data_IF_396972908265
#
_entry.id   IF_396972908265
#
_cell.length_a   1.000
_cell.length_b   1.000
_cell.length_c   1.000
_cell.angle_alpha   90.00
_cell.angle_beta   90.00
_cell.angle_gamma   90.00
#
_symmetry.space_group_name_H-M   'P 1'
#
loop_
_entity.id
_entity.type
_entity.pdbx_description
1 polymer ?
#
# COMPACT_ATOMS: atom_id res chain seq x y z
N UNK A 1 6.85 3.68 19.14
CA UNK A 1 6.63 3.22 17.66
C UNK A 1 5.39 2.81 18.25
N UNK A 2 4.62 3.81 17.62
CA UNK A 2 2.87 3.13 17.57
C UNK A 2 2.93 2.33 16.75
N UNK A 3 1.77 1.40 16.82
CA UNK A 3 1.08 0.89 16.27
C UNK A 3 -0.55 0.79 16.21
N UNK A 4 -1.24 0.78 14.82
CA UNK A 4 -2.70 1.06 14.39
C UNK A 4 -2.98 0.06 13.69
N UNK A 5 -4.14 -0.56 14.12
CA UNK A 5 -5.21 -1.14 13.36
C UNK A 5 -6.83 -0.54 12.84
N UNK A 6 -6.70 -0.78 11.82
CA UNK A 6 -7.97 -0.34 10.80
C UNK A 6 -8.61 -1.12 9.89
N UNK A 7 -9.94 -1.06 9.94
CA UNK A 7 -10.92 -2.17 9.12
C UNK A 7 -11.40 -0.97 7.54
N UNK A 8 -11.15 -1.67 6.67
CA UNK A 8 -12.14 -1.27 5.58
C UNK A 8 -13.00 -1.85 5.35
N UNK A 9 -13.84 -1.28 4.64
CA UNK A 9 -15.56 -1.86 4.33
C UNK A 9 -15.77 -1.81 2.92
N UNK A 10 -16.83 -2.43 2.80
CA UNK A 10 -17.13 -3.06 0.81
C UNK A 10 -16.96 -1.21 0.06
N UNK A 11 -16.03 -1.25 -0.80
CA UNK A 11 -16.08 -0.49 -2.24
C UNK A 11 -15.46 0.72 -1.45
N UNK A 12 -14.60 0.49 -0.41
CA UNK A 12 -13.24 1.46 -0.12
C UNK A 12 -12.41 1.08 -0.81
N UNK A 13 -11.54 2.48 -1.47
CA UNK A 13 -10.29 1.86 -2.10
C UNK A 13 -9.13 1.91 -1.26
N UNK A 14 -8.40 0.74 -1.30
CA UNK A 14 -7.19 0.07 -0.33
C UNK A 14 -6.11 1.05 -0.23
N UNK A 15 -5.68 1.63 -1.32
CA UNK A 15 -4.61 3.10 -1.78
C UNK A 15 -5.00 4.09 -0.98
N UNK A 16 -5.97 4.75 -1.68
CA UNK A 16 -6.25 5.92 -1.30
C UNK A 16 -6.60 5.64 0.22
N UNK A 17 -7.22 4.93 0.55
CA UNK A 17 -7.41 4.91 2.43
C UNK A 17 -6.47 4.88 2.96
N UNK A 18 -5.18 4.07 2.57
CA UNK A 18 -4.30 4.01 3.26
C UNK A 18 -2.76 6.04 3.04
N UNK A 19 -3.19 5.98 1.99
CA UNK A 19 -2.86 7.46 1.59
C UNK A 19 -3.56 8.77 2.77
N UNK A 20 -5.10 8.41 2.77
CA UNK A 20 -5.64 9.41 3.51
C UNK A 20 -5.48 9.23 5.15
N UNK A 21 -5.26 7.85 5.59
CA UNK A 21 -4.71 7.39 6.77
C UNK A 21 -3.60 8.05 7.33
N UNK A 22 -2.91 8.04 6.07
CA UNK A 22 -0.90 8.35 6.90
C UNK A 22 -0.95 9.66 6.96
N UNK A 23 -1.88 10.58 6.27
CA UNK A 23 -2.23 11.83 6.47
C UNK A 23 -2.88 12.61 7.37
N UNK A 24 -3.86 11.72 8.24
CA UNK A 24 -4.47 12.23 8.97
C UNK A 24 -3.73 11.93 10.57
N UNK A 25 -3.13 10.59 10.34
CA UNK A 25 -2.66 10.44 11.24
C UNK A 25 -0.88 11.05 11.15
N UNK A 26 -0.63 12.07 10.41
CA UNK A 26 0.66 12.58 10.22
C UNK A 26 2.19 11.70 10.44
N UNK A 27 1.75 10.50 9.70
CA UNK A 27 2.79 9.32 10.16
C UNK A 27 4.22 10.07 9.45
N UNK A 28 5.04 10.15 9.74
CA UNK A 28 6.57 10.27 9.54
C UNK A 28 7.29 9.14 8.72
N UNK A 29 6.86 8.08 9.46
CA UNK A 29 7.63 6.78 8.58
C UNK A 29 6.89 5.62 8.98
N UNK A 30 5.68 5.41 8.64
CA UNK A 30 4.66 4.29 8.45
C UNK A 30 5.21 2.79 7.44
N UNK A 31 4.75 2.03 8.38
CA UNK A 31 4.84 0.53 7.01
C UNK A 31 3.57 -0.22 7.49
N UNK A 32 3.32 -1.00 6.47
CA UNK A 32 2.39 -2.10 6.57
C UNK A 32 2.89 -3.37 7.56
N UNK A 33 2.19 -3.97 8.53
CA UNK A 33 2.81 -5.14 9.38
C UNK A 33 2.10 -6.34 8.56
N UNK A 34 0.59 -6.18 8.29
CA UNK A 34 0.17 -7.11 7.96
C UNK A 34 -1.47 -6.29 7.10
N UNK A 35 -2.10 -7.23 6.34
CA UNK A 35 -3.34 -6.80 5.46
C UNK A 35 -4.00 -8.19 4.95
N UNK A 36 -5.07 -8.62 5.74
CA UNK A 36 -5.68 -9.96 5.32
C UNK A 36 -7.21 -9.15 5.18
N UNK A 37 -7.73 -9.84 3.99
CA UNK A 37 -9.39 -9.05 3.15
C UNK A 37 -9.00 -9.54 1.87
N UNK A 38 -10.31 -8.88 1.30
CA UNK A 38 -10.63 -9.17 -0.09
C UNK A 38 -10.81 -7.66 -0.71
N UNK A 39 -10.69 -8.12 -2.17
CA UNK A 39 -10.86 -6.92 -3.28
C UNK A 39 -11.83 -7.54 -4.34
N UNK A 40 -12.83 -6.92 -4.64
CA UNK A 40 -14.11 -7.02 -6.01
C UNK A 40 -12.87 -6.29 -7.30
N UNK A 41 -11.66 -5.64 -7.17
CA UNK A 41 -11.30 -5.04 -8.47
C UNK A 41 -9.89 -4.48 -7.85
N UNK A 42 -8.93 -4.79 -8.38
CA UNK A 42 -7.73 -5.04 -8.29
C UNK A 42 -6.61 -3.86 -9.67
N UNK A 43 -6.05 -3.30 -8.89
CA UNK A 43 -5.38 -2.55 -9.88
C UNK A 43 -3.82 -2.09 -9.46
N UNK A 44 -2.67 -3.11 -10.55
CA UNK A 44 -1.85 -2.76 -10.49
C UNK A 44 -0.56 -2.72 -11.38
N UNK A 45 0.27 -2.17 -11.10
CA UNK A 45 1.61 -1.76 -12.15
C UNK A 45 2.29 -2.92 -11.88
N UNK A 46 2.44 -4.24 -13.30
CA UNK A 46 3.70 -4.83 -13.01
C UNK A 46 4.65 -4.30 -13.44
N UNK A 47 6.00 -5.41 -13.16
CA UNK A 47 7.31 -5.26 -13.03
C UNK A 47 7.36 -4.73 -14.66
N UNK A 48 8.70 -3.44 -15.37
CA UNK A 48 8.73 -3.23 -16.53
C UNK A 48 7.82 -2.85 -17.57
N UNK A 49 6.55 -2.25 -16.61
CA UNK A 49 5.37 -1.83 -17.74
C UNK A 49 4.95 -0.51 -16.77
N UNK A 50 4.69 0.55 -17.59
CA UNK A 50 3.50 1.73 -17.77
C UNK A 50 2.58 1.66 -17.31
N UNK A 51 1.63 0.44 -18.35
CA UNK A 51 0.68 0.53 -18.49
C UNK A 51 0.20 -0.50 -16.83
N UNK A 52 -1.29 0.01 -16.29
CA UNK A 52 -1.82 -0.83 -15.01
C UNK A 52 -2.46 -1.95 -15.59
N UNK A 53 -2.65 -3.45 -15.25
CA UNK A 53 -3.14 -4.29 -14.95
C UNK A 53 -4.46 -4.03 -14.51
N UNK A 54 -5.87 -4.41 -14.45
CA UNK A 54 -7.00 -3.99 -14.00
C UNK A 54 -7.84 -5.48 -13.81
N UNK A 55 -7.85 -6.13 -12.67
CA UNK A 55 -8.53 -7.36 -12.40
C UNK A 55 -9.92 -7.00 -11.81
N UNK A 56 -11.10 -7.13 -12.74
CA UNK A 56 -12.34 -7.09 -12.45
C UNK A 56 -13.07 -8.35 -11.78
N UNK A 57 -12.44 -8.58 -10.71
CA UNK A 57 -12.22 -9.89 -9.90
C UNK A 57 -11.97 -10.12 -8.53
N UNK A 58 -12.81 -11.00 -7.94
CA UNK A 58 -12.94 -11.04 -6.77
C UNK A 58 -11.71 -11.76 -6.29
N UNK A 59 -10.76 -11.52 -5.08
CA UNK A 59 -9.57 -11.96 -4.83
C UNK A 59 -9.07 -11.62 -3.61
N UNK A 60 -8.77 -12.68 -3.01
CA UNK A 60 -8.25 -12.74 -1.42
C UNK A 60 -6.66 -11.67 -1.82
N UNK A 61 -6.94 -10.83 -0.39
CA UNK A 61 -5.18 -10.46 -0.34
C UNK A 61 -4.06 -11.18 0.51
N UNK A 62 -3.62 -11.28 -0.19
CA UNK A 62 -2.57 -12.64 0.57
C UNK A 62 -1.27 -11.95 1.00
N UNK A 63 -0.73 -10.72 0.67
CA UNK A 63 -0.30 -10.20 1.48
C UNK A 63 -0.17 -8.32 0.39
N UNK A 64 0.26 -7.65 2.21
CA UNK A 64 0.17 -6.23 1.34
C UNK A 64 1.48 -5.71 2.09
N UNK A 65 2.50 -5.14 1.54
CA UNK A 65 3.73 -4.53 2.07
C UNK A 65 4.28 -3.17 0.96
N UNK A 66 4.53 -2.34 2.46
CA UNK A 66 5.02 -1.21 2.03
C UNK A 66 5.33 -0.15 2.98
N UNK A 67 6.16 0.81 2.66
CA UNK A 67 6.20 2.18 3.16
C UNK A 67 5.35 3.52 2.85
N UNK A 68 4.67 3.66 4.06
CA UNK A 68 3.94 5.28 4.13
C UNK A 68 4.23 6.09 4.40
N UNK A 69 4.59 7.31 3.69
CA UNK A 69 4.68 8.76 4.35
C UNK A 69 3.86 9.38 3.61
N UNK A 70 4.16 11.23 3.96
CA UNK A 70 3.38 11.85 3.70
C UNK A 70 3.76 12.37 2.64
N UNK A 71 5.24 12.12 2.37
CA UNK A 71 5.69 12.21 0.74
C UNK A 71 5.33 11.53 -0.15
N UNK A 72 4.51 10.38 0.07
CA UNK A 72 4.14 9.68 -0.64
C UNK A 72 4.70 8.15 -0.39
N UNK A 73 3.55 7.52 -0.49
CA UNK A 73 3.44 5.84 0.34
C UNK A 73 3.90 4.88 -1.55
N UNK A 74 4.55 4.02 -0.82
CA UNK A 74 4.78 2.35 -1.61
C UNK A 74 4.48 1.44 -1.27
N UNK A 75 3.55 1.07 -2.15
CA UNK A 75 3.00 -0.50 -1.64
C UNK A 75 2.57 -1.08 -2.55
N UNK A 76 3.72 -2.65 -2.22
CA UNK A 76 3.14 -3.56 -3.24
C UNK A 76 1.95 -4.48 -2.89
N UNK A 77 1.21 -5.18 -3.09
CA UNK A 77 0.13 -6.32 -3.30
C UNK A 77 0.74 -7.43 -4.10
N UNK A 78 -0.07 -8.71 -3.30
CA UNK A 78 -0.26 -10.02 -3.80
C UNK A 78 -1.50 -10.42 -3.40
N UNK A 79 -1.98 -10.56 -4.78
CA UNK A 79 -3.61 -10.82 -4.82
C UNK A 79 -3.43 -12.73 -5.35
N UNK A 80 -4.65 -13.41 -4.48
CA UNK A 80 -4.78 -14.84 -4.95
C UNK A 80 -6.70 -14.65 -5.64
N UNK A 81 -6.67 -15.04 -6.59
CA UNK A 81 -8.25 -15.45 -7.67
C UNK A 81 -8.71 -16.50 -6.86
N UNK A 82 -10.19 -16.88 -7.53
CA UNK A 82 -11.17 -17.54 -7.04
C UNK A 82 -10.54 -19.32 -7.72
N UNK A 83 -9.29 -19.39 -8.14
CA UNK A 83 -8.53 -20.59 -8.49
C UNK A 83 -7.61 -21.12 -8.25
N UNK A 84 -6.75 -19.97 -6.83
CA UNK A 84 -5.56 -19.95 -5.84
C UNK A 84 -4.25 -19.16 -6.99
N UNK A 85 -4.51 -18.95 -7.79
CA UNK A 85 -3.76 -18.01 -9.06
C UNK A 85 -3.25 -16.73 -8.24
N UNK A 86 -1.81 -16.24 -8.11
CA UNK A 86 -1.73 -15.31 -7.76
C UNK A 86 -0.99 -14.36 -8.36
N UNK A 87 -1.55 -13.13 -8.46
CA UNK A 87 -0.81 -11.95 -9.06
C UNK A 87 -0.65 -10.59 -8.56
N UNK A 88 0.42 -10.25 -8.85
CA UNK A 88 0.99 -9.34 -7.62
C UNK A 88 2.04 -7.94 -8.52
N UNK A 89 1.96 -6.74 -8.03
CA UNK A 89 2.74 -5.61 -8.56
C UNK A 89 2.65 -4.32 -7.56
N UNK A 90 2.94 -3.36 -7.89
CA UNK A 90 2.75 -2.02 -7.41
C UNK A 90 1.26 -1.60 -7.16
N UNK A 91 1.02 -1.23 -6.20
CA UNK A 91 -0.52 -0.98 -5.91
C UNK A 91 -1.04 0.37 -6.31
N UNK A 92 -1.65 0.41 -7.12
CA UNK A 92 -2.46 1.85 -7.70
C UNK A 92 -3.77 1.84 -6.94
N UNK A 93 -4.27 3.39 -6.89
CA UNK A 93 -5.94 3.89 -6.86
C UNK A 93 -6.63 2.99 -7.53
N UNK A 94 -7.95 2.99 -7.22
CA UNK A 94 -8.98 2.16 -7.81
C UNK A 94 -8.70 0.63 -7.33
N UNK A 95 -8.39 0.31 -6.38
CA UNK A 95 -8.41 -1.34 -6.00
C UNK A 95 -9.46 -1.13 -4.79
N UNK A 96 -10.43 -1.89 -5.10
CA UNK A 96 -12.31 -1.75 -4.10
C UNK A 96 -12.08 -3.23 -3.12
N UNK A 97 -12.13 -2.52 -1.92
CA UNK A 97 -12.39 -3.34 -1.05
C UNK A 97 -13.64 -4.44 -1.33
N UNK A 98 -13.80 -5.63 -1.55
CA UNK A 98 -15.34 -6.53 -1.44
C UNK A 98 -15.51 -6.80 0.24
N UNK A 99 -15.10 -7.74 0.45
CA UNK A 99 -15.83 -7.72 2.04
C UNK A 99 -15.30 -7.03 3.37
N UNK A 100 -13.89 -6.77 3.56
CA UNK A 100 -13.05 -6.34 4.39
C UNK A 100 -11.71 -6.48 4.49
N UNK A 101 -10.83 -5.08 4.40
CA UNK A 101 -9.63 -5.14 4.79
C UNK A 101 -9.00 -4.63 5.97
N UNK A 102 -8.34 -6.12 7.01
CA UNK A 102 -7.97 -5.70 8.28
C UNK A 102 -6.38 -5.25 8.10
N UNK A 103 -5.88 -4.19 8.39
CA UNK A 103 -4.54 -3.81 8.72
C UNK A 103 -3.86 -3.60 9.64
N UNK A 104 -2.82 -4.02 9.76
CA UNK A 104 -2.23 -3.10 10.78
C UNK A 104 -0.58 -2.59 10.44
N UNK A 105 -0.79 -1.17 10.98
CA UNK A 105 0.18 -0.11 10.66
C UNK A 105 1.05 0.22 11.63
N UNK A 106 2.49 -0.40 11.34
CA UNK A 106 3.78 0.38 12.47
C UNK A 106 4.25 2.01 11.92
N UNK A 107 4.45 2.54 12.76
CA UNK A 107 5.09 4.05 12.89
C UNK A 107 6.83 4.26 13.26
N UNK A 108 7.23 4.80 12.99
CA UNK A 108 8.82 4.58 13.57
C UNK A 108 9.03 6.57 13.78
N UNK A 109 9.43 6.38 15.22
CA UNK A 109 8.72 7.46 15.46
C UNK A 109 10.53 8.46 15.48
N UNK A 110 11.72 7.86 15.36
CA UNK A 110 13.08 7.93 15.43
C UNK A 110 13.46 8.38 14.00
N UNK A 111 12.74 8.39 13.00
CA UNK A 111 13.07 8.78 11.31
C UNK A 111 11.72 9.30 10.98
N UNK A 112 12.34 9.75 9.62
CA UNK A 112 11.35 10.50 8.56
C UNK A 112 11.79 10.04 6.99
N UNK A 113 10.55 9.64 6.70
CA UNK A 113 10.47 9.06 5.49
C UNK A 113 10.53 10.11 4.25
N UNK A 114 11.46 10.53 3.44
CA UNK A 114 11.24 10.97 2.34
C UNK A 114 11.17 10.95 0.81
N UNK A 115 10.83 11.36 -0.17
CA UNK A 115 11.10 10.86 -1.65
C UNK A 115 11.27 12.09 -2.70
N UNK A 116 12.56 11.70 -2.87
CA UNK A 116 13.37 12.81 -3.39
C UNK A 116 14.03 12.13 -4.68
N UNK A 117 14.52 12.59 -5.55
CA UNK A 117 15.13 12.03 -7.05
C UNK A 117 16.22 11.88 -6.56
N UNK A 118 16.24 10.26 -7.00
CA UNK A 118 17.43 9.66 -6.97
C UNK A 118 18.37 9.44 -8.31
N UNK A 119 19.49 10.10 -8.70
CA UNK A 119 20.05 10.89 -9.30
C UNK A 119 20.58 9.61 -10.54
N UNK A 120 20.51 8.15 -10.20
CA UNK A 120 20.99 6.84 -10.72
C UNK A 120 19.42 6.02 -11.21
N UNK A 121 18.70 6.25 -10.50
CA UNK A 121 17.21 5.73 -11.24
C UNK A 121 16.11 6.90 -12.01
N UNK A 122 16.60 8.34 -11.88
CA UNK A 122 15.50 8.91 -11.93
C UNK A 122 14.31 9.09 -11.46
N UNK A 123 13.86 7.71 -10.50
CA UNK A 123 12.64 8.34 -9.57
C UNK A 123 12.39 8.96 -8.53
N UNK A 124 11.86 9.06 -7.69
CA UNK A 124 11.32 9.43 -6.25
C UNK A 124 11.78 8.35 -5.64
N UNK A 125 13.06 8.41 -4.90
CA UNK A 125 13.39 7.09 -3.95
C UNK A 125 13.55 7.28 -2.59
N UNK A 126 13.39 6.31 -1.54
CA UNK A 126 12.90 6.63 -0.15
C UNK A 126 14.30 7.32 0.48
N UNK A 127 14.65 8.15 0.87
CA UNK A 127 15.48 8.83 1.76
C UNK A 127 14.94 9.09 3.35
N UNK A 128 15.78 8.19 4.37
CA UNK A 128 15.33 8.35 5.63
C UNK A 128 16.27 8.92 6.17
N UNK A 129 15.71 9.85 7.35
CA UNK A 129 16.68 11.25 7.91
C UNK A 129 15.78 10.88 9.56
N UNK A 130 16.98 11.09 10.67
CA UNK A 130 16.72 11.21 11.65
C UNK A 130 15.14 11.94 12.14
N UNK A 131 14.64 11.26 13.27
CA UNK A 131 13.69 12.42 13.48
C UNK A 131 14.01 13.52 14.76
N UNK A 132 14.86 14.24 14.31
CA UNK A 132 15.62 15.49 15.03
C UNK A 132 15.61 16.84 14.55
#
# INVERSE_FOLDING_TARGET
MPVYAIRLTPGQDLRNSLDDFTMERRLGAGYVITCAGSLKRVVIRPADRNDPIVLEQKCEIVSLTGTLSADGSHLHIAVSDGTGATFGGHLLPGSLVYTTAEIVIGDLEDVIFKREIDGETGYKELKIYPAK
#
